data_IF_079139176975
#
_entry.id   IF_079139176975
#
_cell.length_a   1.000
_cell.length_b   1.000
_cell.length_c   1.000
_cell.angle_alpha   90.00
_cell.angle_beta   90.00
_cell.angle_gamma   90.00
#
_symmetry.space_group_name_H-M   'P 1'
#
loop_
_entity.id
_entity.type
_entity.pdbx_description
1 polymer ?
#
# COMPACT_ATOMS: atom_id res chain seq x y z
N UNK A 1 4.51 31.06 22.97
CA UNK A 1 3.84 31.49 21.54
C UNK A 1 4.02 30.51 20.83
N UNK A 2 3.01 29.42 20.03
CA UNK A 2 3.51 28.71 19.28
C UNK A 2 2.55 29.33 17.76
N UNK A 3 3.97 29.38 16.69
CA UNK A 3 3.13 29.73 15.56
C UNK A 3 2.74 28.52 14.54
N UNK A 4 1.39 28.38 13.78
CA UNK A 4 1.11 26.73 12.98
C UNK A 4 1.17 27.85 11.92
N UNK A 5 2.51 27.09 10.72
CA UNK A 5 1.91 27.52 9.64
C UNK A 5 1.78 26.21 8.38
N UNK A 6 1.58 26.20 7.51
CA UNK A 6 0.24 25.44 6.59
C UNK A 6 1.28 25.76 5.26
N UNK A 7 1.80 24.75 5.28
CA UNK A 7 2.53 24.50 3.61
C UNK A 7 1.92 23.35 2.93
N UNK A 8 2.01 23.58 1.12
CA UNK A 8 1.82 22.84 0.38
C UNK A 8 2.93 21.88 -0.14
N UNK A 9 3.63 21.12 0.69
CA UNK A 9 5.35 20.45 0.09
C UNK A 9 5.00 19.92 -1.59
N UNK A 10 3.69 19.30 -1.82
CA UNK A 10 3.97 19.23 -3.31
C UNK A 10 3.87 20.24 -4.32
N UNK A 11 3.67 21.17 -4.22
CA UNK A 11 3.59 22.89 -4.71
C UNK A 11 5.26 23.29 -4.70
N UNK A 12 5.78 23.17 -5.35
CA UNK A 12 7.42 23.55 -5.31
C UNK A 12 7.66 25.19 -5.12
N UNK A 13 6.80 25.80 -5.04
CA UNK A 13 6.59 27.62 -4.60
C UNK A 13 6.38 27.49 -3.40
N UNK A 14 4.91 26.57 -3.26
CA UNK A 14 4.61 26.74 -1.66
C UNK A 14 6.14 26.34 -0.76
N UNK A 15 6.46 25.10 -1.11
CA UNK A 15 8.03 24.66 -0.39
C UNK A 15 9.21 25.53 -0.06
N UNK A 16 9.10 26.67 -1.69
CA UNK A 16 10.13 27.30 -1.37
C UNK A 16 10.19 28.43 -0.28
N UNK A 17 8.86 28.73 -0.64
CA UNK A 17 8.02 29.87 -0.01
C UNK A 17 8.24 29.64 1.97
N UNK A 18 7.93 28.47 2.02
CA UNK A 18 7.85 27.88 3.60
C UNK A 18 9.34 28.00 3.92
N UNK A 19 10.53 27.39 3.26
CA UNK A 19 11.71 27.66 3.25
C UNK A 19 12.29 28.60 3.79
N UNK A 20 11.78 29.87 3.12
CA UNK A 20 12.01 31.48 3.52
C UNK A 20 11.45 31.67 4.99
N UNK A 21 10.36 31.62 4.85
CA UNK A 21 9.55 31.74 6.39
C UNK A 21 10.50 30.81 7.54
N UNK A 22 10.63 29.87 7.07
CA UNK A 22 11.24 29.21 8.66
C UNK A 22 12.67 29.95 8.91
N UNK A 23 13.56 30.83 7.87
CA UNK A 23 14.72 31.73 7.91
C UNK A 23 14.38 32.94 9.13
N UNK A 24 13.03 33.17 8.73
CA UNK A 24 12.99 34.43 9.30
C UNK A 24 12.32 34.38 10.71
N UNK A 25 11.25 33.21 10.60
CA UNK A 25 11.26 32.23 12.11
C UNK A 25 12.46 31.96 13.08
N UNK A 26 13.37 31.64 12.75
CA UNK A 26 14.78 31.51 13.21
C UNK A 26 15.29 32.85 13.50
N UNK A 27 15.38 33.54 13.00
CA UNK A 27 16.03 35.10 12.80
C UNK A 27 15.16 36.09 14.15
N UNK A 28 13.61 35.79 14.36
CA UNK A 28 13.17 36.28 15.28
C UNK A 28 12.69 35.23 16.68
N UNK A 29 13.89 34.08 16.51
CA UNK A 29 14.39 34.02 18.09
C UNK A 29 13.33 32.45 18.30
N UNK A 30 12.39 32.16 17.33
CA UNK A 30 11.37 31.18 17.57
C UNK A 30 12.46 30.02 17.21
N UNK A 31 12.67 29.14 18.53
CA UNK A 31 13.69 27.77 18.49
C UNK A 31 12.97 26.44 17.72
N UNK A 32 13.88 26.17 16.64
CA UNK A 32 13.85 24.52 15.69
C UNK A 32 13.02 23.75 16.40
N UNK A 33 12.25 24.01 17.49
CA UNK A 33 10.66 23.27 17.59
C UNK A 33 10.41 23.04 16.28
N UNK A 34 10.16 22.71 15.29
CA UNK A 34 9.32 22.15 14.15
C UNK A 34 9.00 21.21 14.97
N UNK A 35 8.16 20.80 15.28
CA UNK A 35 7.10 19.53 15.40
C UNK A 35 6.74 19.36 13.79
N UNK A 36 7.67 18.58 13.15
CA UNK A 36 7.14 18.89 12.15
C UNK A 36 6.23 16.95 11.82
N UNK A 37 5.22 17.60 11.94
CA UNK A 37 4.18 16.38 11.87
C UNK A 37 4.09 15.60 10.41
N UNK A 38 5.14 15.97 9.39
CA UNK A 38 5.60 15.46 8.26
C UNK A 38 7.47 15.02 7.97
N UNK A 39 8.17 14.73 9.27
CA UNK A 39 9.70 14.49 9.64
C UNK A 39 9.78 13.49 9.80
N UNK A 40 8.37 12.38 9.86
CA UNK A 40 8.59 10.97 10.05
C UNK A 40 7.59 10.54 8.56
N UNK A 41 7.00 11.10 7.88
CA UNK A 41 6.78 10.79 6.12
C UNK A 41 8.19 11.04 5.66
N UNK A 42 9.00 10.12 5.87
CA UNK A 42 10.06 9.67 4.66
C UNK A 42 9.66 9.97 3.35
N UNK A 43 10.48 10.77 2.58
CA UNK A 43 10.38 11.25 1.16
C UNK A 43 10.27 9.95 0.42
N UNK A 44 9.25 9.00 0.37
CA UNK A 44 8.58 8.41 0.08
C UNK A 44 7.91 8.29 -0.88
N UNK A 45 7.55 8.65 -2.31
CA UNK A 45 6.36 8.67 -2.67
C UNK A 45 5.34 7.62 -2.10
N UNK A 46 4.15 8.36 -2.19
CA UNK A 46 2.74 7.59 -2.08
C UNK A 46 1.75 7.50 -2.46
N UNK A 47 2.07 8.00 -3.91
CA UNK A 47 1.46 7.79 -4.80
C UNK A 47 2.02 7.03 -6.03
N UNK A 48 1.92 5.55 -6.72
CA UNK A 48 2.53 5.46 -7.62
C UNK A 48 1.85 4.92 -8.53
N UNK A 49 2.61 5.26 -9.98
CA UNK A 49 1.46 5.05 -10.82
C UNK A 49 1.96 3.50 -11.61
N UNK A 50 1.64 2.74 -12.24
CA UNK A 50 1.78 1.77 -13.07
C UNK A 50 3.23 1.50 -13.17
N UNK A 51 4.11 1.90 -13.81
CA UNK A 51 5.11 1.49 -13.68
C UNK A 51 6.19 1.51 -12.63
N UNK A 52 6.13 2.57 -11.77
CA UNK A 52 6.74 2.69 -10.55
C UNK A 52 6.51 2.02 -9.09
N UNK A 53 5.56 1.71 -9.06
CA UNK A 53 5.00 0.55 -7.78
C UNK A 53 5.52 -0.91 -7.73
N UNK A 54 5.82 -1.39 -8.76
CA UNK A 54 6.29 -2.72 -8.76
C UNK A 54 7.48 -2.61 -7.85
N UNK A 55 9.06 -1.79 -7.97
CA UNK A 55 9.87 -1.96 -7.18
C UNK A 55 9.74 -1.81 -5.76
N UNK A 56 9.10 -1.00 -5.42
CA UNK A 56 8.80 -0.07 -4.24
C UNK A 56 7.75 -1.36 -3.29
N UNK A 57 6.67 -1.64 -3.99
CA UNK A 57 5.87 -3.11 -3.52
C UNK A 57 6.49 -4.50 -3.46
N UNK A 58 7.55 -4.70 -4.06
CA UNK A 58 8.49 -5.78 -3.71
C UNK A 58 9.35 -5.74 -2.86
N UNK A 59 9.70 -4.41 -2.39
CA UNK A 59 10.64 -4.00 -1.56
C UNK A 59 9.58 -3.97 0.59
N UNK A 60 8.33 -3.82 -0.24
CA UNK A 60 7.79 -4.13 1.41
C UNK A 60 7.07 -5.31 1.16
N UNK A 61 7.46 -6.23 0.40
CA UNK A 61 6.68 -7.47 0.48
C UNK A 61 8.20 -8.67 1.40
N UNK A 62 9.27 -8.11 0.45
CA UNK A 62 10.23 -8.64 1.11
C UNK A 62 10.67 -8.24 2.02
N UNK A 63 9.82 -7.55 3.19
CA UNK A 63 9.78 -7.10 4.21
C UNK A 63 8.84 -7.91 5.61
N UNK A 64 8.03 -8.66 4.58
CA UNK A 64 7.18 -9.34 5.36
C UNK A 64 7.40 -10.10 6.53
N UNK A 65 6.82 -10.27 7.51
CA UNK A 65 6.84 -11.32 8.65
C UNK A 65 5.94 -12.39 9.12
N UNK A 66 4.91 -11.27 9.19
CA UNK A 66 3.75 -12.19 9.53
C UNK A 66 2.41 -12.78 8.63
N UNK A 67 1.87 -11.68 7.65
CA UNK A 67 0.94 -11.59 6.61
C UNK A 67 1.11 -10.82 5.91
N UNK A 68 0.77 -11.23 4.49
CA UNK A 68 0.35 -10.79 3.35
C UNK A 68 -1.32 -11.07 2.97
N UNK A 69 -2.22 -9.89 2.44
CA UNK A 69 -3.03 -10.45 1.95
C UNK A 69 -3.22 -9.67 0.77
N UNK A 70 -4.14 -10.22 -0.01
CA UNK A 70 -4.17 -9.33 -1.25
C UNK A 70 -5.66 -9.52 -1.95
N UNK A 71 -5.84 -8.58 -2.31
CA UNK A 71 -7.02 -8.43 -2.98
C UNK A 71 -7.03 -7.71 -4.30
N UNK A 72 -7.92 -8.59 -5.32
CA UNK A 72 -8.27 -8.38 -6.95
C UNK A 72 -8.64 -8.98 -7.29
N UNK A 73 -9.47 -8.32 -8.41
CA UNK A 73 -10.33 -8.64 -9.23
C UNK A 73 -10.18 -9.79 -10.04
N UNK A 74 -9.26 -10.10 -10.61
CA UNK A 74 -8.82 -11.72 -11.11
C UNK A 74 -7.31 -11.71 -11.14
N UNK A 75 -6.78 -12.73 -10.98
CA UNK A 75 -5.20 -13.63 -11.14
C UNK A 75 -4.51 -14.06 -12.89
N UNK A 76 -3.70 -13.18 -12.78
CA UNK A 76 -3.04 -13.84 -13.86
C UNK A 76 -1.42 -13.84 -13.82
N UNK A 77 -1.38 -15.25 -13.37
CA UNK A 77 -0.25 -15.61 -13.10
C UNK A 77 0.96 -15.35 -13.43
N UNK A 78 1.29 -15.14 -15.00
CA UNK A 78 2.08 -14.95 -16.13
C UNK A 78 2.35 -13.61 -16.39
N UNK A 79 1.20 -12.86 -15.82
CA UNK A 79 2.04 -11.55 -15.70
C UNK A 79 2.77 -10.82 -15.03
N UNK A 80 3.16 -11.44 -13.81
CA UNK A 80 3.65 -11.08 -12.57
C UNK A 80 5.05 -11.62 -11.77
N UNK A 81 5.57 -12.82 -12.65
CA UNK A 81 6.58 -13.68 -12.00
C UNK A 81 6.93 -13.07 -10.72
N UNK A 82 7.70 -12.25 -10.71
CA UNK A 82 8.50 -11.67 -9.84
C UNK A 82 7.90 -11.64 -8.67
N UNK A 83 6.30 -10.95 -8.56
CA UNK A 83 5.78 -10.95 -7.07
C UNK A 83 5.33 -12.01 -7.01
N UNK A 84 4.96 -12.90 -7.69
CA UNK A 84 4.83 -14.66 -7.36
C UNK A 84 5.90 -15.32 -6.69
N UNK A 85 7.09 -15.22 -7.09
CA UNK A 85 8.53 -15.79 -6.64
C UNK A 85 8.67 -15.41 -5.26
N UNK A 86 8.20 -13.85 -5.07
CA UNK A 86 8.60 -13.33 -3.87
C UNK A 86 7.53 -14.02 -2.69
N UNK A 87 6.84 -14.08 -3.14
CA UNK A 87 5.15 -14.75 -2.71
C UNK A 87 5.58 -15.92 -2.04
N UNK A 88 6.02 -16.92 -3.14
CA UNK A 88 6.06 -18.32 -2.98
C UNK A 88 7.45 -18.55 -1.58
N UNK A 89 8.43 -17.10 -2.12
CA UNK A 89 9.57 -17.77 -0.78
C UNK A 89 9.08 -16.94 0.74
N UNK A 90 8.45 -16.35 0.74
CA UNK A 90 7.92 -15.59 1.82
C UNK A 90 6.64 -16.77 2.68
N UNK A 91 6.30 -17.89 1.81
CA UNK A 91 5.24 -18.64 2.01
C UNK A 91 6.45 -19.69 2.97
N UNK A 92 7.53 -20.14 2.47
CA UNK A 92 8.25 -21.24 2.55
C UNK A 92 9.17 -20.56 4.14
N UNK A 93 8.98 -19.32 4.10
CA UNK A 93 9.65 -18.51 5.73
C UNK A 93 8.47 -18.42 6.95
N UNK A 94 7.16 -19.20 6.37
CA UNK A 94 6.37 -19.13 6.99
C UNK A 94 5.40 -18.02 7.54
N UNK A 95 4.93 -17.36 6.44
CA UNK A 95 3.99 -15.87 6.21
C UNK A 95 2.97 -16.43 5.54
N UNK A 96 2.04 -16.38 6.63
CA UNK A 96 0.01 -16.54 6.06
C UNK A 96 0.17 -15.39 4.87
N UNK A 97 0.14 -15.91 4.00
CA UNK A 97 -1.32 -15.49 2.80
C UNK A 97 -2.64 -15.91 2.50
N UNK A 98 -3.29 -14.45 2.23
CA UNK A 98 -4.55 -14.70 1.93
C UNK A 98 -4.95 -13.67 0.63
N UNK A 99 -5.57 -14.39 -0.30
CA UNK A 99 -5.88 -13.73 -1.78
C UNK A 99 -7.47 -13.83 -1.67
N UNK A 100 -8.17 -12.83 -2.10
CA UNK A 100 -9.04 -12.69 -2.32
C UNK A 100 -9.20 -11.87 -3.55
N UNK A 101 -10.24 -13.01 -4.14
CA UNK A 101 -10.50 -12.66 -5.75
C UNK A 101 -11.78 -12.61 -5.98
N UNK A 102 -12.87 -11.88 -6.82
CA UNK A 102 -13.70 -12.00 -7.52
C UNK A 102 -14.41 -12.60 -8.51
N UNK A 103 -13.27 -13.19 -9.39
CA UNK A 103 -13.90 -13.81 -10.43
C UNK A 103 -13.03 -14.84 -10.39
N UNK A 104 -13.82 -16.21 -10.29
CA UNK A 104 -13.07 -18.16 -10.29
C UNK A 104 -12.22 -17.75 -11.70
N UNK A 105 -11.05 -18.16 -12.05
CA UNK A 105 -10.46 -18.73 -13.24
C UNK A 105 -8.98 -19.87 -12.91
N UNK A 106 -8.82 -20.15 -14.16
CA UNK A 106 -7.69 -21.34 -14.08
C UNK A 106 -6.35 -20.70 -13.31
N UNK A 107 -5.96 -19.85 -13.09
CA UNK A 107 -4.72 -19.27 -12.46
C UNK A 107 -4.58 -19.29 -10.84
N UNK A 108 -6.42 -19.39 -10.17
CA UNK A 108 -6.49 -19.66 -8.77
C UNK A 108 -5.92 -20.66 -8.75
N UNK A 109 -5.71 -21.91 -8.91
CA UNK A 109 -5.74 -23.17 -8.75
C UNK A 109 -4.06 -23.42 -8.54
N UNK A 110 -3.79 -22.49 -9.10
CA UNK A 110 -2.05 -22.46 -9.11
C UNK A 110 -1.61 -21.75 -7.70
N UNK A 111 -2.12 -20.97 -7.28
CA UNK A 111 -2.27 -20.04 -5.42
C UNK A 111 -2.33 -20.80 -4.90
N UNK A 112 -3.66 -21.48 -4.82
CA UNK A 112 -4.36 -22.74 -4.07
C UNK A 112 -2.85 -23.47 -3.82
N UNK A 113 -2.30 -24.32 -4.82
CA UNK A 113 -1.15 -25.73 -4.80
C UNK A 113 0.11 -24.92 -4.72
N UNK A 114 0.58 -23.52 -4.47
CA UNK A 114 1.16 -22.90 -4.16
C UNK A 114 1.60 -22.98 -2.26
N UNK A 115 0.06 -22.36 -2.13
CA UNK A 115 0.32 -23.06 -0.46
C UNK A 115 -0.45 -21.62 0.44
N UNK A 116 -1.37 -20.56 -1.26
CA UNK A 116 -1.92 -19.32 -0.14
C UNK A 116 -3.70 -19.91 -0.64
N UNK A 117 -4.07 -19.22 0.90
CA UNK A 117 -5.31 -19.34 0.74
C UNK A 117 -6.60 -18.50 0.30
N UNK A 118 -7.30 -18.92 -0.57
CA UNK A 118 -7.51 -18.37 -1.36
C UNK A 118 -9.11 -18.14 -1.47
N UNK A 119 -9.46 -17.53 -1.22
CA UNK A 119 -10.99 -16.83 -0.95
C UNK A 119 -11.69 -16.21 -2.21
N UNK A 120 -12.77 -16.30 -2.79
CA UNK A 120 -13.65 -15.92 -4.04
C UNK A 120 -15.14 -15.49 -3.22
N UNK A 121 -15.18 -14.25 -3.28
CA UNK A 121 -16.43 -13.57 -3.63
C UNK A 121 -16.50 -12.51 -4.52
N UNK A 122 -17.76 -12.75 -5.37
CA UNK A 122 -18.40 -11.87 -6.31
C UNK A 122 -18.33 -10.79 -6.14
N UNK A 123 -18.95 -10.41 -4.75
CA UNK A 123 -18.73 -8.95 -4.06
C UNK A 123 -17.50 -8.49 -3.92
N UNK A 124 -16.87 -9.46 -3.96
CA UNK A 124 -15.13 -8.55 -3.36
C UNK A 124 -14.99 -7.25 -4.40
N UNK A 125 -14.89 -6.04 -3.98
CA UNK A 125 -14.19 -4.96 -4.64
C UNK A 125 -13.75 -4.03 -4.73
N UNK A 126 -12.77 -4.12 -3.43
CA UNK A 126 -11.66 -3.87 -3.37
C UNK A 126 -10.49 -4.13 -3.78
N UNK A 127 -9.47 -2.96 -4.75
CA UNK A 127 -7.80 -3.62 -5.04
C UNK A 127 -7.25 -3.14 -3.77
N UNK A 128 -6.72 -3.91 -3.21
CA UNK A 128 -5.56 -4.02 -2.13
C UNK A 128 -4.46 -4.66 -1.59
N UNK A 129 -3.07 -4.27 -1.01
CA UNK A 129 -2.52 -5.35 -0.21
C UNK A 129 -1.84 -4.94 1.12
N UNK A 130 -1.98 -5.75 1.72
CA UNK A 130 -2.05 -5.26 3.03
C UNK A 130 -1.11 -6.35 3.67
N UNK A 131 0.19 -5.82 3.89
CA UNK A 131 1.41 -6.84 4.90
C UNK A 131 1.73 -6.06 6.01
N UNK A 132 1.70 -7.44 6.89
CA UNK A 132 1.93 -7.39 8.32
C UNK A 132 0.81 -6.60 9.25
N UNK A 133 -0.52 -6.46 8.89
CA UNK A 133 -0.99 -4.85 9.27
C UNK A 133 -0.79 -3.95 9.54
N UNK A 134 -0.07 -3.41 9.12
CA UNK A 134 1.05 -2.16 9.01
C UNK A 134 1.24 -1.19 7.96
N UNK A 135 1.31 -1.98 6.29
CA UNK A 135 1.28 -1.11 5.10
C UNK A 135 0.29 -1.59 4.43
N UNK A 136 -0.39 -1.03 3.77
CA UNK A 136 -1.51 -0.86 2.92
C UNK A 136 -1.47 -0.20 1.66
N UNK A 137 -1.57 -1.32 0.42
CA UNK A 137 -1.20 -0.65 -0.79
C UNK A 137 -2.57 -0.72 -1.51
N UNK A 138 -3.62 0.57 -1.36
CA UNK A 138 -4.89 0.81 -2.29
C UNK A 138 -4.82 1.41 -3.39
N UNK A 139 -5.62 0.82 -4.30
CA UNK A 139 -5.90 1.89 -5.50
C UNK A 139 -6.63 1.24 -7.07
N UNK A 140 -6.16 1.51 -8.46
CA UNK A 140 -6.50 0.14 -9.18
C UNK A 140 -5.71 -0.90 -9.73
N UNK A 141 -4.48 -0.79 -9.28
CA UNK A 141 -3.46 -1.75 -9.71
C UNK A 141 -3.97 -3.05 -9.26
N UNK A 142 -3.95 -3.66 -10.32
CA UNK A 142 -4.31 -5.52 -9.97
C UNK A 142 -2.52 -5.64 -9.71
N UNK A 143 -2.64 -6.78 -8.65
CA UNK A 143 -0.69 -6.63 -8.09
C UNK A 143 -0.79 -8.56 -8.49
N UNK A 144 -1.55 -9.02 -9.63
CA UNK A 144 -1.86 -10.08 -10.43
C UNK A 144 -2.06 -10.03 -11.77
N UNK A 145 -2.24 -9.28 -12.08
CA UNK A 145 -2.50 -9.09 -13.64
C UNK A 145 -2.36 -7.73 -14.27
N UNK A 146 -2.68 -7.13 -15.63
CA UNK A 146 -2.30 -6.42 -16.42
C UNK A 146 -3.08 -5.06 -15.94
N UNK A 147 -2.04 -3.73 -16.24
CA UNK A 147 -2.26 -2.71 -15.57
C UNK A 147 -2.50 -1.77 -16.86
N UNK A 148 -3.14 -1.07 -16.60
CA UNK A 148 -3.11 0.29 -18.14
C UNK A 148 -2.58 1.45 -17.21
N UNK A 149 -2.27 2.09 -18.05
CA UNK A 149 -1.41 3.59 -18.13
C UNK A 149 -2.03 4.57 -16.82
N UNK A 150 -3.30 4.38 -16.80
CA UNK A 150 -4.31 5.29 -15.42
C UNK A 150 -3.99 4.28 -14.42
N UNK A 151 -3.84 3.08 -14.07
CA UNK A 151 -3.58 2.56 -12.73
C UNK A 151 -3.09 3.24 -11.99
N UNK A 152 -3.52 3.60 -11.12
CA UNK A 152 -2.65 3.85 -10.04
C UNK A 152 -2.68 3.57 -8.46
N UNK A 153 -1.72 3.46 -7.63
CA UNK A 153 -1.66 2.85 -6.44
C UNK A 153 -1.52 3.47 -4.96
N UNK A 154 -1.96 3.72 -4.22
CA UNK A 154 -1.26 4.65 -2.65
C UNK A 154 -1.01 3.87 -1.79
N UNK A 155 0.18 3.90 -1.58
CA UNK A 155 1.04 3.13 -0.11
C UNK A 155 0.78 4.32 1.26
N UNK A 156 0.26 3.22 2.15
CA UNK A 156 -0.17 4.22 3.76
C UNK A 156 0.34 3.17 4.17
N UNK A 157 1.12 3.64 5.64
CA UNK A 157 1.67 3.06 6.55
C UNK A 157 1.13 3.51 7.91
N UNK A 158 -0.16 2.71 7.87
CA UNK A 158 -0.92 2.82 9.39
C UNK A 158 -1.59 1.23 10.00
N UNK A 159 -1.43 0.81 10.88
CA UNK A 159 -1.95 -0.56 11.63
C UNK A 159 -3.69 -0.08 11.64
N UNK A 160 -4.16 1.23 11.69
CA UNK A 160 -5.48 1.72 12.14
C UNK A 160 -6.44 1.45 10.36
N UNK A 161 -5.92 1.97 9.75
CA UNK A 161 -6.25 1.51 8.38
C UNK A 161 -5.95 0.54 7.71
N UNK A 162 -5.13 -0.39 8.12
CA UNK A 162 -4.95 -1.77 7.66
C UNK A 162 -5.92 -2.83 8.07
N UNK A 163 -6.05 -2.53 9.73
CA UNK A 163 -7.17 -3.46 10.36
C UNK A 163 -8.98 -3.14 9.91
N UNK A 164 -8.55 -1.93 9.65
CA UNK A 164 -9.97 -1.26 8.82
C UNK A 164 -10.65 -2.14 7.56
N UNK A 165 -8.87 -2.04 6.80
CA UNK A 165 -8.85 -2.59 5.36
C UNK A 165 -9.83 -4.26 5.75
N UNK A 166 -8.71 -4.75 6.23
CA UNK A 166 -9.73 -6.08 6.53
C UNK A 166 -10.45 -6.55 7.43
N UNK A 167 -11.30 -5.61 8.10
CA UNK A 167 -12.71 -6.02 9.01
C UNK A 167 -13.44 -5.86 7.36
N UNK A 168 -13.19 -4.77 6.74
CA UNK A 168 -14.10 -4.73 5.40
C UNK A 168 -13.86 -6.16 4.29
N UNK A 169 -12.54 -6.28 4.44
CA UNK A 169 -12.48 -7.83 3.13
C UNK A 169 -13.01 -8.78 3.92
N UNK A 170 -13.04 -9.18 5.27
CA UNK A 170 -13.66 -10.20 6.00
C UNK A 170 -15.58 -9.75 6.78
N UNK A 171 -15.97 -8.66 6.36
CA UNK A 171 -17.09 -8.65 6.36
C UNK A 171 -18.22 -9.44 5.62
N UNK A 172 -18.98 -10.13 6.28
CA UNK A 172 -20.02 -10.53 4.77
C UNK A 172 -21.02 -9.44 4.99
N UNK A 173 -21.28 -8.84 3.67
CA UNK A 173 -22.40 -8.17 3.35
C UNK A 173 -23.84 -8.83 3.17
N UNK A 174 -23.90 -9.86 4.12
CA UNK A 174 -25.28 -10.63 4.10
C UNK A 174 -25.66 -10.43 5.62
N UNK A 175 -25.03 -9.74 6.65
CA UNK A 175 -25.05 -9.62 7.77
C UNK A 175 -25.30 -8.60 8.06
N UNK A 176 -25.57 -7.53 7.42
CA UNK A 176 -25.74 -6.09 8.07
C UNK A 176 -27.20 -5.97 7.53
#
# INVERSE_FOLDING_TARGET
>A
MCIYDYVDIHVPLCDSMYRKRLKGYAAAGYGKNVVSYYSDINSQELIFERNSYEVAFQNDLAKAKHSVVIAVPKVKFKDKPAIISTLTKLLHEGVAMVVHIKEEGADEMELANAGMDVICSKEQTLQCAIIDKAIVWYGSINFFGYNSETNNVMRIADHRIANEMIEILYSDPRKA
#
